data_IF_927027020545
#
_entry.id   IF_927027020545
#
_cell.length_a   1.000
_cell.length_b   1.000
_cell.length_c   1.000
_cell.angle_alpha   90.00
_cell.angle_beta   90.00
_cell.angle_gamma   90.00
#
_symmetry.space_group_name_H-M   'P 1'
#
loop_
_entity.id
_entity.type
_entity.pdbx_description
1 polymer ?
#
# COMPACT_ATOMS: atom_id res chain seq x y z
N UNK A 1 18.09 2.77 12.45
CA UNK A 1 16.57 3.42 12.63
C UNK A 1 15.51 2.08 11.73
N UNK A 2 14.85 1.67 12.08
CA UNK A 2 13.73 1.16 11.36
C UNK A 2 12.91 1.86 10.18
N UNK A 3 13.17 0.93 9.26
CA UNK A 3 12.49 1.89 7.91
C UNK A 3 11.91 1.62 7.16
N UNK A 4 10.38 2.02 7.01
CA UNK A 4 9.20 1.19 5.60
C UNK A 4 9.38 2.05 4.49
N UNK A 5 10.08 1.19 3.06
CA UNK A 5 9.21 1.88 2.49
C UNK A 5 8.08 1.23 1.38
N UNK A 6 7.35 2.15 0.57
CA UNK A 6 6.06 1.39 0.58
C UNK A 6 5.94 1.98 -0.90
N UNK A 7 5.20 1.23 -2.05
CA UNK A 7 5.51 1.47 -3.92
C UNK A 7 4.24 0.44 -4.01
N UNK A 8 3.12 1.14 -4.89
CA UNK A 8 3.73 2.47 -5.72
C UNK A 8 2.72 3.43 -4.67
N UNK A 9 3.20 4.55 -4.70
CA UNK A 9 2.63 5.08 -3.63
C UNK A 9 1.22 6.26 -4.53
N UNK A 10 1.24 6.32 -5.44
CA UNK A 10 -0.18 6.46 -5.94
C UNK A 10 -0.77 5.44 -6.87
N UNK A 11 -2.12 5.01 -6.54
CA UNK A 11 -2.46 4.14 -7.64
C UNK A 11 -4.18 4.86 -8.07
N UNK A 12 -4.40 4.95 -9.73
CA UNK A 12 -5.53 4.89 -9.92
C UNK A 12 -6.39 3.58 -10.47
N UNK A 13 -7.22 3.49 -9.83
CA UNK A 13 -8.35 2.84 -9.95
C UNK A 13 -9.01 2.93 -11.85
N UNK A 14 -9.31 4.14 -11.67
CA UNK A 14 -9.75 4.05 -13.08
C UNK A 14 -11.73 4.50 -12.85
N UNK A 15 -11.96 3.81 -13.50
CA UNK A 15 -13.54 3.86 -13.38
C UNK A 15 -14.17 2.75 -13.17
N UNK A 16 -14.72 2.59 -12.32
CA UNK A 16 -15.24 1.74 -10.72
C UNK A 16 -16.95 1.37 -10.70
N UNK A 17 -17.32 0.61 -11.30
CA UNK A 17 -18.69 0.33 -10.77
C UNK A 17 -19.55 0.42 -9.14
N UNK A 18 -20.52 1.83 -8.71
CA UNK A 18 -20.54 1.44 -7.43
C UNK A 18 -20.97 -0.20 -6.93
N UNK A 19 -21.70 -0.47 -7.44
CA UNK A 19 -21.78 -1.97 -7.01
C UNK A 19 -21.03 -3.07 -7.18
N UNK A 20 -19.55 -3.13 -7.52
CA UNK A 20 -18.56 -3.46 -7.48
C UNK A 20 -17.14 -3.27 -6.48
N UNK A 21 -16.30 -3.68 -6.50
CA UNK A 21 -14.93 -3.68 -5.96
C UNK A 21 -13.84 -3.82 -7.20
N UNK A 22 -13.34 -2.52 -6.81
CA UNK A 22 -11.90 -3.04 -7.62
C UNK A 22 -10.44 -3.03 -6.53
N UNK A 23 -9.81 -4.38 -6.87
CA UNK A 23 -8.63 -4.34 -6.06
C UNK A 23 -7.33 -4.49 -6.91
N UNK A 24 -6.26 -3.94 -5.66
CA UNK A 24 -5.41 -3.73 -5.85
C UNK A 24 -4.11 -4.40 -4.94
N UNK A 25 -2.73 -4.01 -5.03
CA UNK A 25 -1.34 -4.09 -3.87
C UNK A 25 -0.83 -3.09 -4.00
N UNK A 26 -0.04 -2.70 -2.96
CA UNK A 26 1.11 -1.88 -2.94
C UNK A 26 1.71 -2.83 -2.03
N UNK A 27 3.21 -2.69 -1.72
CA UNK A 27 4.47 -3.44 -1.97
C UNK A 27 5.14 -2.37 -0.08
N UNK A 28 5.45 -3.22 0.59
CA UNK A 28 6.15 -2.68 1.65
C UNK A 28 7.51 -3.42 1.76
N UNK A 29 8.99 -2.59 1.89
CA UNK A 29 10.29 -3.05 1.98
C UNK A 29 10.27 -2.81 3.56
N UNK A 30 11.56 -3.11 4.13
CA UNK A 30 12.57 -2.90 4.67
C UNK A 30 13.89 -2.79 4.44
N UNK A 31 15.10 -2.08 4.21
CA UNK A 31 16.35 -1.66 3.48
C UNK A 31 17.05 -2.25 4.68
N UNK A 32 16.48 -2.09 6.15
CA UNK A 32 17.48 -2.19 7.16
C UNK A 32 17.59 -3.61 8.10
N UNK A 33 18.00 -3.80 8.25
CA UNK A 33 18.76 -5.57 9.34
C UNK A 33 17.03 -5.63 10.32
N UNK A 34 17.30 -4.43 10.70
CA UNK A 34 16.12 -3.99 12.00
C UNK A 34 14.78 -4.19 11.82
N UNK A 35 13.94 -4.81 12.48
CA UNK A 35 12.51 -4.83 12.25
C UNK A 35 11.73 -3.88 12.14
N UNK A 36 11.02 -2.99 11.39
CA UNK A 36 10.39 -2.03 11.13
C UNK A 36 8.88 -2.43 11.50
N UNK A 37 8.34 -1.82 12.57
CA UNK A 37 6.61 -1.75 13.14
C UNK A 37 6.35 -0.79 12.01
N UNK A 38 4.93 -1.03 11.71
CA UNK A 38 4.10 0.30 11.05
C UNK A 38 3.05 0.33 11.01
N UNK A 39 1.95 0.84 10.81
CA UNK A 39 1.03 1.69 10.82
C UNK A 39 0.36 2.36 9.87
N UNK A 40 -0.77 2.26 9.19
CA UNK A 40 -1.48 2.79 7.97
C UNK A 40 -2.68 3.79 8.03
N UNK A 41 -2.16 5.10 8.15
CA UNK A 41 -3.61 6.18 8.57
C UNK A 41 -4.19 6.68 7.70
N UNK A 42 -4.98 7.30 7.77
CA UNK A 42 -5.98 7.83 6.63
C UNK A 42 -5.41 9.30 7.04
N UNK A 43 -5.29 10.12 6.40
CA UNK A 43 -5.01 11.75 6.03
C UNK A 43 -5.79 12.32 5.41
N UNK A 44 -6.51 13.17 6.64
CA UNK A 44 -7.87 13.99 5.93
C UNK A 44 -7.20 14.58 4.87
N UNK A 45 -8.00 15.01 3.89
CA UNK A 45 -7.73 16.01 2.71
C UNK A 45 -8.32 17.39 3.36
N UNK A 46 -7.32 18.63 3.13
CA UNK A 46 -7.91 20.02 3.87
C UNK A 46 -9.04 21.03 3.03
N UNK A 47 -8.78 20.38 1.30
CA UNK A 47 -9.59 20.73 0.74
C UNK A 47 -10.59 19.75 -0.31
N UNK A 48 -11.38 19.61 0.49
CA UNK A 48 -12.55 18.68 -0.68
C UNK A 48 -12.85 20.21 -1.44
N UNK A 49 -12.56 18.99 -2.72
CA UNK A 49 -12.86 20.06 -4.42
C UNK A 49 -14.61 19.77 -4.18
N UNK A 50 -15.42 20.46 -4.59
CA UNK A 50 -16.43 20.15 -5.12
C UNK A 50 -16.82 19.13 -5.94
N UNK A 51 -15.50 18.78 -6.51
CA UNK A 51 -15.65 17.70 -7.54
C UNK A 51 -15.32 16.28 -7.24
N UNK A 52 -14.45 16.13 -5.66
CA UNK A 52 -13.81 14.32 -4.76
C UNK A 52 -14.14 14.37 -3.61
N UNK A 53 -14.60 13.21 -3.61
CA UNK A 53 -14.66 13.02 -2.17
C UNK A 53 -13.78 11.99 -1.44
N UNK A 54 -13.04 12.38 -0.37
CA UNK A 54 -12.43 11.77 0.53
C UNK A 54 -13.26 10.98 1.50
N UNK A 55 -13.21 9.54 1.28
CA UNK A 55 -14.08 8.91 2.27
C UNK A 55 -12.88 8.06 2.17
N UNK A 56 -12.46 7.84 3.68
CA UNK A 56 -11.91 6.49 3.97
C UNK A 56 -12.41 5.30 3.77
N UNK A 57 -13.71 5.15 4.08
CA UNK A 57 -14.51 4.03 4.47
C UNK A 57 -14.96 3.55 3.10
N UNK A 58 -14.51 3.52 1.85
CA UNK A 58 -14.67 3.44 0.56
C UNK A 58 -13.05 2.32 0.40
N UNK A 59 -12.43 2.24 1.00
CA UNK A 59 -10.79 1.42 1.21
C UNK A 59 -11.09 0.16 2.24
N UNK A 60 -10.59 -0.62 1.70
CA UNK A 60 -10.70 -2.19 2.71
C UNK A 60 -9.63 -2.59 2.44
N UNK A 61 -8.20 -2.21 3.54
CA UNK A 61 -7.03 -2.82 3.75
C UNK A 61 -7.30 -4.36 4.28
N UNK A 62 -6.39 -5.34 3.62
CA UNK A 62 -6.10 -6.83 4.38
C UNK A 62 -5.57 -6.50 5.88
N UNK A 63 -4.80 -6.03 6.20
CA UNK A 63 -3.98 -5.37 7.49
C UNK A 63 -3.61 -3.74 7.37
N UNK A 64 -3.62 -2.93 8.29
CA UNK A 64 -3.61 -1.75 8.67
C UNK A 64 -2.46 -1.32 9.59
N UNK A 65 -1.88 -2.60 9.83
CA UNK A 65 -0.76 -2.63 11.03
C UNK A 65 0.44 -3.88 10.85
N UNK A 66 1.76 -3.72 11.03
CA UNK A 66 1.98 -4.86 11.30
C UNK A 66 3.67 -4.70 11.44
N UNK A 67 4.40 -5.77 10.77
CA UNK A 67 5.96 -5.74 11.35
C UNK A 67 6.60 -6.26 10.00
N UNK A 68 7.60 -5.33 9.12
CA UNK A 68 8.36 -6.11 8.08
C UNK A 68 9.76 -6.48 8.98
N UNK A 69 10.11 -7.50 8.77
CA UNK A 69 11.70 -7.96 8.77
C UNK A 69 12.32 -8.10 8.24
N UNK A 70 13.47 -7.25 8.05
CA UNK A 70 14.40 -6.88 7.02
C UNK A 70 15.66 -7.44 7.35
N UNK A 71 16.56 -7.81 6.05
CA UNK A 71 16.35 -6.69 5.07
C UNK A 71 15.13 -7.42 3.83
N UNK A 72 14.70 -6.77 3.14
CA UNK A 72 13.93 -7.27 2.19
C UNK A 72 14.59 -6.91 0.84
N UNK A 73 14.21 -7.55 -0.34
CA UNK A 73 14.27 -6.84 -1.68
C UNK A 73 14.01 -5.54 -1.79
N UNK A 74 14.43 -4.85 -2.73
CA UNK A 74 14.13 -3.49 -3.58
C UNK A 74 12.45 -3.66 -3.79
N UNK A 75 12.16 -2.13 -3.21
CA UNK A 75 10.46 -2.88 -4.66
C UNK A 75 10.51 -2.37 -5.83
N UNK A 76 11.98 -2.14 -6.23
CA UNK A 76 12.07 -2.48 -7.71
C UNK A 76 12.19 -3.70 -8.34
N UNK A 77 12.28 -4.29 -7.28
CA UNK A 77 12.52 -5.81 -8.16
C UNK A 77 10.99 -6.68 -7.89
N UNK A 78 10.08 -5.86 -7.42
CA UNK A 78 9.29 -6.70 -7.35
C UNK A 78 8.21 -7.43 -8.54
N UNK A 79 8.45 -6.38 -10.12
CA UNK A 79 8.18 -7.01 -11.13
C UNK A 79 9.42 -8.22 -11.56
N UNK A 80 10.38 -8.40 -11.21
CA UNK A 80 11.26 -9.46 -11.70
C UNK A 80 10.81 -10.95 -11.07
N UNK A 81 10.32 -12.06 -12.47
CA UNK A 81 10.54 -13.12 -12.18
C UNK A 81 11.98 -13.83 -12.05
N UNK A 82 12.38 -13.72 -10.64
CA UNK A 82 13.48 -13.95 -10.34
C UNK A 82 13.46 -15.86 -10.39
N UNK A 83 14.49 -16.40 -11.52
CA UNK A 83 14.53 -17.61 -11.70
C UNK A 83 14.42 -18.44 -10.21
N UNK A 84 13.59 -19.47 -10.33
CA UNK A 84 13.62 -20.63 -8.98
C UNK A 84 15.32 -21.00 -8.69
N UNK A 85 15.62 -20.94 -7.34
CA UNK A 85 16.78 -20.68 -6.71
C UNK A 85 17.34 -19.98 -6.59
N UNK A 86 17.19 -18.55 -7.45
CA UNK A 86 18.02 -17.31 -6.95
C UNK A 86 18.21 -16.91 -5.30
N UNK A 87 19.72 -16.78 -5.56
CA UNK A 87 19.93 -16.44 -3.81
C UNK A 87 19.17 -15.47 -3.56
N UNK A 88 18.63 -14.68 -3.03
CA UNK A 88 18.26 -13.42 -2.33
C UNK A 88 19.56 -12.79 -1.38
N UNK A 89 20.54 -13.38 -1.07
CA UNK A 89 21.28 -12.69 -0.57
C UNK A 89 20.83 -12.06 0.92
N UNK A 90 20.13 -13.90 1.16
CA UNK A 90 19.61 -13.58 2.57
C UNK A 90 18.43 -12.53 2.65
N UNK A 91 18.22 -11.93 1.57
CA UNK A 91 17.09 -10.72 1.79
C UNK A 91 15.20 -11.71 1.41
N UNK A 92 14.49 -11.19 2.61
CA UNK A 92 13.18 -10.91 2.30
C UNK A 92 12.44 -10.89 1.25
N UNK A 93 11.50 -11.71 0.63
CA UNK A 93 10.59 -10.81 -0.06
C UNK A 93 9.48 -9.21 0.28
N UNK A 94 9.11 -8.13 -0.18
CA UNK A 94 9.04 -6.80 -0.21
C UNK A 94 6.98 -7.80 0.55
N UNK A 95 6.57 -6.82 1.73
CA UNK A 95 5.24 -7.92 2.33
C UNK A 95 4.34 -6.91 0.99
N UNK A 96 3.64 -7.62 0.54
CA UNK A 96 2.03 -6.79 -0.12
C UNK A 96 1.23 -6.99 0.73
N UNK A 97 0.41 -5.60 0.71
CA UNK A 97 -0.61 -5.54 1.24
C UNK A 97 -1.85 -5.20 0.62
N UNK A 98 -3.17 -5.85 0.56
CA UNK A 98 -3.81 -5.69 -0.77
C UNK A 98 -4.45 -4.95 -0.06
N UNK A 99 -5.86 -3.68 -1.23
CA UNK A 99 -6.70 -2.87 -1.09
C UNK A 99 -7.83 -3.11 -1.84
N UNK A 100 -8.86 -3.14 -1.42
CA UNK A 100 -9.97 -2.73 -2.25
C UNK A 100 -10.84 -1.31 -1.97
N UNK A 101 -11.30 -0.91 -3.23
CA UNK A 101 -11.99 -0.35 -3.37
C UNK A 101 -13.49 -0.40 -3.73
N UNK A 102 -14.57 0.19 -2.64
CA UNK A 102 -15.72 -0.34 -2.71
C UNK A 102 -16.38 1.42 -2.78
N UNK A 103 -16.50 1.72 -4.02
CA UNK A 103 -16.99 3.02 -4.17
C UNK A 103 -18.80 3.46 -4.00
N UNK A 104 -19.39 3.94 -2.93
CA UNK A 104 -20.34 3.84 -2.63
C UNK A 104 -21.63 4.62 -3.57
N UNK A 105 -21.09 5.62 -4.39
CA UNK A 105 -21.95 6.61 -4.99
C UNK A 105 -21.16 7.02 -5.79
N UNK A 106 -21.53 7.39 -7.55
CA UNK A 106 -21.18 7.51 -8.62
C UNK A 106 -20.50 9.10 -8.52
N UNK A 107 -19.53 9.33 -7.88
CA UNK A 107 -18.16 10.69 -7.84
C UNK A 107 -16.93 10.15 -8.13
N UNK A 108 -16.08 11.01 -8.38
CA UNK A 108 -14.46 10.76 -7.72
C UNK A 108 -14.37 11.10 -6.12
N UNK A 109 -13.03 9.31 -5.98
CA UNK A 109 -12.91 9.08 -4.48
C UNK A 109 -11.14 9.69 -5.05
N UNK A 110 -10.68 10.35 -4.16
CA UNK A 110 -9.28 10.62 -3.63
C UNK A 110 -9.34 10.59 -2.28
N UNK A 111 -8.43 9.87 -1.90
CA UNK A 111 -8.19 9.84 -0.59
C UNK A 111 -6.55 9.85 -0.29
N UNK A 112 -6.30 9.97 1.16
CA UNK A 112 -4.59 9.80 1.25
C UNK A 112 -4.21 8.80 2.49
N UNK A 113 -3.51 8.07 2.28
CA UNK A 113 -2.76 7.34 3.66
C UNK A 113 -1.47 7.12 3.86
N UNK A 114 -1.11 7.69 4.93
CA UNK A 114 0.44 7.65 5.70
C UNK A 114 0.51 6.40 6.09
N UNK A 115 1.71 5.44 5.68
CA UNK A 115 2.48 4.59 6.69
C UNK A 115 3.61 5.87 7.23
N UNK A 116 3.64 4.64 8.65
CA UNK A 116 4.54 5.54 9.56
C UNK A 116 5.19 4.50 10.53
N UNK A 117 6.27 4.39 10.84
CA UNK A 117 6.80 3.57 11.77
C UNK A 117 7.25 3.89 12.99
N UNK A 118 6.53 2.94 13.97
CA UNK A 118 6.82 3.11 15.48
C UNK A 118 7.63 2.11 15.66
#
# INVERSE_FOLDING_TARGET
EPVVVASPALYDFGLVHVETAAKTKFWLSNPTVVPAKWVLEHIPTRESSETTVDDPSCWVFDCENGEVVGPTLPLTSIQARMPKGFDHGGKRAPQPIHVSFNPHVAVNYESQFRISTR
#
